data_IF_349769402098
#
_entry.id   IF_349769402098
#
_cell.length_a   1.000
_cell.length_b   1.000
_cell.length_c   1.000
_cell.angle_alpha   90.00
_cell.angle_beta   90.00
_cell.angle_gamma   90.00
#
_symmetry.space_group_name_H-M   'P 1'
#
loop_
_entity.id
_entity.type
_entity.pdbx_description
1 polymer ?
#
# COMPACT_ATOMS: atom_id res chain seq x y z
N UNK A 1 -0.20 -3.42 8.68
CA UNK A 1 -1.25 -1.99 8.11
C UNK A 1 -2.43 -2.92 7.41
N UNK A 2 -3.49 -2.57 7.30
CA UNK A 2 -4.42 -2.83 6.26
C UNK A 2 -4.50 -1.80 5.00
N UNK A 3 -5.67 -2.06 4.21
CA UNK A 3 -5.98 -1.20 3.19
C UNK A 3 -6.03 0.39 3.14
N UNK A 4 -6.88 0.82 4.33
CA UNK A 4 -6.86 1.83 4.76
C UNK A 4 -5.54 3.04 5.20
N UNK A 5 -4.83 2.19 5.54
CA UNK A 5 -3.87 2.76 5.96
C UNK A 5 -2.74 2.90 5.01
N UNK A 6 -3.07 1.89 4.15
CA UNK A 6 -1.85 2.55 2.97
C UNK A 6 -2.35 3.15 1.91
N UNK A 7 -3.82 3.36 2.12
CA UNK A 7 -4.60 4.47 1.23
C UNK A 7 -3.83 5.83 1.55
N UNK A 8 -4.06 6.42 2.99
CA UNK A 8 -3.58 7.61 3.80
C UNK A 8 -2.30 7.63 3.28
N UNK A 9 -1.14 6.83 3.48
CA UNK A 9 0.46 6.69 2.83
C UNK A 9 0.49 7.20 1.44
N UNK A 10 -0.35 6.84 0.43
CA UNK A 10 -0.60 7.07 -0.95
C UNK A 10 -1.11 8.97 -1.20
N UNK A 11 -1.49 9.29 -0.11
CA UNK A 11 -1.82 10.51 -0.43
C UNK A 11 -3.57 10.54 -0.33
N UNK A 12 -4.31 9.81 -0.12
CA UNK A 12 -5.35 9.78 0.32
C UNK A 12 -6.33 9.10 -1.08
N UNK A 13 -5.78 8.25 -1.89
CA UNK A 13 -6.15 7.58 -3.38
C UNK A 13 -7.26 7.21 -3.15
N UNK A 14 -8.13 7.02 -4.39
CA UNK A 14 -9.55 6.13 -3.92
C UNK A 14 -9.15 4.61 -3.38
N UNK A 15 -10.81 3.61 -3.11
CA UNK A 15 -10.06 2.74 -2.30
C UNK A 15 -10.14 1.48 -3.56
N UNK A 16 -10.62 1.87 -4.74
CA UNK A 16 -10.61 0.86 -5.98
C UNK A 16 -9.00 1.06 -6.48
N UNK A 17 -8.51 2.17 -6.39
CA UNK A 17 -6.85 2.64 -6.68
C UNK A 17 -6.01 1.48 -5.85
N UNK A 18 -6.45 1.86 -4.43
CA UNK A 18 -5.51 1.37 -3.74
C UNK A 18 -5.54 -0.69 -3.49
N UNK A 19 -6.78 -1.15 -3.86
CA UNK A 19 -7.45 -2.46 -4.46
C UNK A 19 -5.89 -2.95 -5.19
N UNK A 20 -6.25 -2.35 -6.55
CA UNK A 20 -5.50 -2.56 -7.86
C UNK A 20 -3.59 -2.35 -7.28
N UNK A 21 -2.99 -1.33 -6.27
CA UNK A 21 -2.27 -1.30 -6.18
C UNK A 21 -1.61 -2.73 -5.09
N UNK A 22 -2.40 -2.81 -4.14
CA UNK A 22 -2.06 -3.29 -3.46
C UNK A 22 -2.15 -5.39 -4.11
N UNK A 23 -3.15 -5.52 -5.24
CA UNK A 23 -3.15 -6.56 -5.71
C UNK A 23 -1.73 -7.01 -7.22
N UNK A 24 -1.18 -5.70 -7.06
CA UNK A 24 -0.02 -6.10 -8.36
C UNK A 24 0.56 -6.55 -7.76
N UNK A 25 1.76 -7.68 -8.34
CA UNK A 25 2.94 -8.39 -8.19
C UNK A 25 4.17 -7.38 -7.52
N UNK A 26 4.18 -6.37 -8.03
CA UNK A 26 5.40 -5.27 -7.29
C UNK A 26 5.38 -4.92 -6.44
N UNK A 27 4.00 -5.40 -5.28
CA UNK A 27 3.93 -4.72 -4.12
C UNK A 27 3.77 -6.05 -2.98
N UNK A 28 4.15 -5.21 -1.79
CA UNK A 28 4.73 -6.33 -0.52
C UNK A 28 3.72 -7.88 -0.99
N UNK A 29 4.11 -8.59 -0.24
CA UNK A 29 3.42 -9.87 -0.07
C UNK A 29 2.40 -9.17 1.26
N UNK A 30 0.98 -9.92 1.70
CA UNK A 30 1.07 -9.52 2.76
C UNK A 30 1.19 -10.58 4.16
N UNK A 31 2.12 -9.77 5.32
CA UNK A 31 1.82 -11.10 6.52
C UNK A 31 1.14 -11.78 6.64
N UNK A 32 -0.37 -11.44 6.91
CA UNK A 32 -1.75 -12.20 7.14
C UNK A 32 -2.72 -11.89 6.01
N UNK A 33 -4.03 -13.16 5.98
CA UNK A 33 -4.98 -13.18 5.26
C UNK A 33 -5.92 -12.87 6.44
N UNK A 34 -6.60 -11.52 6.65
CA UNK A 34 -7.90 -11.74 7.74
C UNK A 34 -9.26 -12.41 6.83
N UNK A 35 -10.12 -12.72 7.67
CA UNK A 35 -11.14 -12.44 7.42
C UNK A 35 -11.96 -10.47 6.78
N UNK A 36 -11.24 -9.77 8.00
CA UNK A 36 -11.49 -8.37 7.80
C UNK A 36 -10.39 -8.05 6.28
N UNK A 37 -10.05 -8.78 5.50
CA UNK A 37 -8.76 -8.38 4.54
C UNK A 37 -7.30 -8.81 4.86
N UNK A 38 -6.70 -8.32 4.29
CA UNK A 38 -5.12 -8.71 3.78
C UNK A 38 -4.31 -7.30 5.24
N UNK A 39 -3.30 -7.89 5.44
CA UNK A 39 -2.79 -7.25 6.54
C UNK A 39 -0.85 -6.97 6.06
N UNK A 40 -0.40 -5.91 5.93
CA UNK A 40 1.14 -5.67 5.48
C UNK A 40 2.05 -5.45 6.74
N UNK A 41 3.08 -5.86 6.12
CA UNK A 41 4.42 -5.14 7.59
C UNK A 41 4.49 -3.57 6.88
N UNK A 42 4.19 -2.78 7.46
CA UNK A 42 4.79 -1.11 7.11
C UNK A 42 5.81 -0.42 6.50
N UNK A 43 7.38 -1.19 7.02
CA UNK A 43 8.30 -1.40 6.46
C UNK A 43 8.75 -1.26 4.88
N UNK A 44 7.58 -2.78 5.02
CA UNK A 44 7.93 -3.18 3.37
C UNK A 44 7.15 -2.11 2.25
N UNK A 45 6.40 -1.43 2.93
CA UNK A 45 5.12 -0.47 2.46
C UNK A 45 5.66 0.40 1.95
N UNK A 46 6.45 0.93 3.35
CA UNK A 46 7.25 2.54 2.92
C UNK A 46 8.36 2.41 2.06
N UNK A 47 9.36 0.73 2.30
CA UNK A 47 9.97 0.78 1.57
C UNK A 47 9.82 0.79 -0.22
N UNK A 48 8.54 0.21 -0.65
CA UNK A 48 7.86 0.06 -1.77
C UNK A 48 7.50 1.35 -2.29
N UNK A 49 7.19 2.28 -1.33
CA UNK A 49 6.27 3.71 -1.67
C UNK A 49 7.36 4.36 -2.43
N UNK A 50 9.09 4.70 -1.57
CA UNK A 50 10.24 5.30 -2.09
C UNK A 50 11.04 4.68 -3.32
N UNK A 51 10.20 3.37 -3.42
CA UNK A 51 11.12 2.94 -4.66
C UNK A 51 10.03 3.42 -5.79
N UNK A 52 8.67 3.40 -5.78
CA UNK A 52 8.18 3.54 -6.80
C UNK A 52 7.55 4.73 -6.55
N UNK A 53 7.63 5.26 -6.19
CA UNK A 53 6.97 7.16 -6.06
C UNK A 53 7.95 7.77 -5.59
N UNK A 54 9.50 8.12 -6.12
CA UNK A 54 10.17 9.37 -6.03
C UNK A 54 9.16 10.64 -6.18
N UNK A 55 8.16 11.08 -6.88
CA UNK A 55 7.86 12.32 -7.23
C UNK A 55 6.36 12.64 -6.52
N UNK A 56 5.85 11.64 -5.36
CA UNK A 56 4.48 12.12 -4.60
C UNK A 56 5.36 12.38 -3.08
N UNK A 57 6.88 13.23 -2.80
CA UNK A 57 6.90 14.00 -1.85
C UNK A 57 7.10 15.60 -2.41
N UNK A 58 6.50 15.86 -3.18
CA UNK A 58 6.32 17.35 -3.94
C UNK A 58 4.86 17.51 -4.38
N UNK A 59 3.94 18.68 -3.96
CA UNK A 59 2.45 18.56 -4.55
C UNK A 59 1.72 19.38 -3.18
#
# INVERSE_FOLDING_TARGET
>A
MGAHEIREMLGGISKQRVHVITSHRNFPEPIAVLAMGKVWRRSDVEAWIRQHRPDSAGG
#
